data_IF_064236248581
#
_entry.id   IF_064236248581
#
_cell.length_a   1.000
_cell.length_b   1.000
_cell.length_c   1.000
_cell.angle_alpha   90.00
_cell.angle_beta   90.00
_cell.angle_gamma   90.00
#
_symmetry.space_group_name_H-M   'P 1'
#
loop_
_entity.id
_entity.type
_entity.pdbx_description
1 polymer ?
#
# COMPACT_ATOMS: atom_id res chain seq x y z
N UNK A 1 -2.08 8.04 0.39
CA UNK A 1 -0.53 7.23 0.21
C UNK A 1 -0.29 7.29 -1.89
N UNK A 2 0.45 8.23 -2.25
CA UNK A 2 0.52 8.54 -3.76
C UNK A 2 2.13 8.00 -3.68
N UNK A 3 2.46 6.98 -4.76
CA UNK A 3 3.57 5.86 -5.01
C UNK A 3 4.03 6.36 -6.61
N UNK A 4 5.06 6.57 -7.09
CA UNK A 4 5.18 6.24 -8.46
C UNK A 4 5.72 5.01 -8.87
N UNK A 5 5.84 4.60 -10.41
CA UNK A 5 5.90 3.33 -10.86
C UNK A 5 7.14 2.38 -10.16
N UNK A 6 7.99 3.21 -10.24
CA UNK A 6 9.77 2.88 -9.68
C UNK A 6 9.71 2.27 -8.01
N UNK A 7 8.59 2.56 -7.16
CA UNK A 7 8.59 2.12 -5.90
C UNK A 7 7.68 0.90 -6.25
N UNK A 8 8.32 -0.53 -5.82
CA UNK A 8 7.30 -1.90 -5.31
C UNK A 8 6.63 -1.85 -4.19
N UNK A 9 5.72 -2.56 -4.46
CA UNK A 9 4.75 -2.49 -3.16
C UNK A 9 5.54 -3.26 -2.33
N UNK A 10 6.02 -4.40 -2.13
CA UNK A 10 6.71 -5.17 -1.00
C UNK A 10 8.11 -4.16 -0.33
N UNK A 11 8.16 -3.23 -0.85
CA UNK A 11 9.46 -2.35 -0.41
C UNK A 11 8.59 -1.48 0.49
N UNK A 12 7.30 -0.23 -0.06
CA UNK A 12 6.94 0.33 0.34
C UNK A 12 6.26 -0.36 1.89
N UNK A 13 5.85 -1.43 1.69
CA UNK A 13 4.80 -2.38 2.82
C UNK A 13 6.36 -2.28 4.23
N UNK A 14 7.18 -3.23 3.63
CA UNK A 14 8.44 -3.38 4.45
C UNK A 14 8.56 -2.34 5.28
N UNK A 15 9.06 -1.27 4.26
CA UNK A 15 9.15 0.29 5.39
C UNK A 15 8.37 0.74 6.42
N UNK A 16 6.91 1.00 5.52
CA UNK A 16 5.85 1.43 6.62
C UNK A 16 5.87 0.58 7.96
N UNK A 17 5.87 -1.04 7.45
CA UNK A 17 5.16 -1.94 8.89
C UNK A 17 6.74 -1.91 9.47
N UNK A 18 7.96 -2.03 8.76
CA UNK A 18 9.39 -2.21 9.85
C UNK A 18 9.93 -0.75 10.62
N UNK A 19 9.67 0.20 9.66
CA UNK A 19 10.26 1.56 10.72
C UNK A 19 9.51 1.91 11.67
N UNK A 20 7.65 1.90 11.44
CA UNK A 20 6.70 2.20 12.41
C UNK A 20 6.54 1.12 13.63
N UNK A 21 7.21 -0.33 13.44
CA UNK A 21 7.61 -1.61 14.51
C UNK A 21 8.37 -1.08 15.36
N UNK A 22 9.59 -0.71 14.70
CA UNK A 22 11.28 0.26 15.18
C UNK A 22 10.72 1.25 16.26
N UNK A 23 10.16 2.51 15.50
CA UNK A 23 9.77 3.32 16.26
C UNK A 23 9.10 3.33 17.90
N UNK A 24 8.01 2.42 16.91
CA UNK A 24 6.73 2.13 18.53
C UNK A 24 7.69 1.16 19.62
N UNK A 25 8.52 0.23 18.99
CA UNK A 25 9.03 -0.50 20.10
C UNK A 25 10.04 0.73 21.20
N UNK A 26 10.56 1.52 19.97
CA UNK A 26 11.80 2.24 21.16
C UNK A 26 10.69 3.06 21.92
N UNK A 27 9.99 3.96 21.53
CA UNK A 27 9.16 5.15 22.05
C UNK A 27 8.21 4.19 23.69
N UNK A 28 8.51 2.80 23.09
CA UNK A 28 7.08 2.11 23.93
C UNK A 28 7.69 0.83 24.46
N UNK A 29 8.80 0.34 24.81
CA UNK A 29 9.50 -0.62 25.45
C UNK A 29 8.60 -2.03 25.83
N UNK A 30 7.52 -1.44 26.52
CA UNK A 30 6.94 -2.21 27.27
C UNK A 30 5.88 -3.30 25.77
N UNK A 31 5.74 -2.76 25.12
CA UNK A 31 4.86 -3.71 23.96
C UNK A 31 6.04 -4.90 23.61
N UNK A 32 7.04 -4.38 23.28
CA UNK A 32 7.81 -6.05 23.35
C UNK A 32 7.43 -7.26 24.52
N UNK A 33 7.20 -6.84 25.80
CA UNK A 33 6.67 -7.91 26.42
C UNK A 33 5.16 -8.18 26.01
N UNK A 34 4.31 -7.57 25.56
CA UNK A 34 3.15 -7.45 25.28
C UNK A 34 3.31 -8.15 24.27
N UNK A 35 3.72 -8.11 22.91
CA UNK A 35 3.17 -8.38 21.70
C UNK A 35 4.27 -9.40 21.25
N UNK A 36 4.02 -10.80 21.07
CA UNK A 36 4.69 -12.04 20.66
C UNK A 36 6.19 -12.02 20.15
N UNK A 37 7.01 -11.42 21.38
CA UNK A 37 8.37 -11.62 21.01
C UNK A 37 9.11 -10.35 20.34
N UNK A 38 8.33 -9.13 19.75
CA UNK A 38 9.05 -8.38 19.13
C UNK A 38 8.16 -8.11 17.76
N UNK A 39 6.93 -8.99 17.79
CA UNK A 39 6.32 -8.75 16.63
C UNK A 39 5.18 -7.74 16.55
N UNK A 40 5.06 -6.39 16.03
CA UNK A 40 4.00 -5.51 16.21
C UNK A 40 2.81 -5.59 15.44
N UNK A 41 3.31 -6.15 13.98
CA UNK A 41 2.25 -6.17 13.02
C UNK A 41 2.13 -7.78 12.15
N UNK A 42 1.15 -7.89 12.12
CA UNK A 42 1.19 -9.76 11.55
C UNK A 42 1.53 -9.48 10.27
N UNK A 43 2.15 -10.93 9.59
CA UNK A 43 2.97 -10.82 8.87
C UNK A 43 2.80 -10.26 7.21
N UNK A 44 1.08 -10.75 7.13
CA UNK A 44 0.66 -10.47 5.83
C UNK A 44 0.39 -9.11 5.68
N UNK A 45 -0.23 -8.48 4.40
CA UNK A 45 -0.57 -6.97 3.64
C UNK A 45 -1.58 -7.51 3.09
N UNK A 46 -2.28 -6.32 2.79
CA UNK A 46 -3.48 -6.80 1.94
C UNK A 46 -3.45 -5.43 1.67
N UNK A 47 -3.34 -4.99 -0.49
CA UNK A 47 -3.42 -3.80 -1.19
C UNK A 47 -4.14 -4.17 -2.11
N UNK A 48 -4.92 -2.99 -2.90
CA UNK A 48 -5.83 -3.06 -4.01
C UNK A 48 -4.98 -1.66 -4.77
N UNK A 49 -5.34 -1.49 -6.00
CA UNK A 49 -5.16 0.12 -6.47
C UNK A 49 -6.54 0.58 -6.01
N UNK A 50 -6.60 1.93 -6.17
CA UNK A 50 -7.40 3.10 -5.92
C UNK A 50 -7.44 4.19 -7.33
N UNK A 51 -8.65 4.42 -7.84
CA UNK A 51 -9.01 5.38 -9.03
C UNK A 51 -9.91 6.13 -8.70
N UNK A 52 -9.38 7.38 -9.31
CA UNK A 52 -10.91 8.41 -8.92
C UNK A 52 -11.86 7.57 -10.24
N UNK A 53 -11.35 7.02 -11.04
CA UNK A 53 -12.34 6.43 -12.23
C UNK A 53 -12.70 5.14 -12.21
N UNK A 54 -13.93 4.94 -12.34
CA UNK A 54 -14.52 3.70 -12.23
C UNK A 54 -13.82 2.77 -13.24
N UNK A 55 -13.84 1.71 -13.61
CA UNK A 55 -13.64 0.66 -14.80
C UNK A 55 -14.52 0.97 -15.62
N UNK A 56 -16.04 0.98 -15.77
CA UNK A 56 -16.84 1.75 -16.97
C UNK A 56 -16.58 2.96 -17.67
N UNK A 57 -15.86 3.86 -16.60
CA UNK A 57 -15.88 4.95 -17.12
C UNK A 57 -14.17 4.83 -18.21
N UNK A 58 -13.58 4.45 -17.94
CA UNK A 58 -11.77 4.40 -18.44
C UNK A 58 -12.25 3.47 -19.14
N UNK A 59 -13.36 2.27 -19.48
CA UNK A 59 -13.54 1.72 -20.55
C UNK A 59 -14.69 2.16 -21.58
N UNK A 60 -15.21 3.03 -21.00
CA UNK A 60 -15.64 4.23 -22.53
C UNK A 60 -14.99 4.82 -22.93
N UNK A 61 -13.83 5.72 -22.49
CA UNK A 61 -12.92 6.34 -22.84
C UNK A 61 -11.99 5.89 -23.52
N UNK A 62 -11.56 4.51 -23.50
CA UNK A 62 -10.67 3.51 -24.38
C UNK A 62 -11.67 3.43 -25.76
N UNK A 63 -13.06 2.96 -25.71
CA UNK A 63 -13.88 3.16 -26.96
C UNK A 63 -13.96 4.21 -27.48
N UNK A 64 -14.24 4.56 -26.99
CA UNK A 64 -14.30 6.39 -27.98
C UNK A 64 -13.19 6.93 -28.32
N UNK A 65 -11.95 6.90 -27.84
CA UNK A 65 -10.61 7.29 -28.53
C UNK A 65 -10.36 6.51 -30.31
N UNK A 66 -11.17 5.64 -29.87
CA UNK A 66 -10.67 4.79 -31.54
C UNK A 66 -11.84 4.96 -31.88
N UNK A 67 -12.87 5.40 -32.08
CA UNK A 67 -14.03 5.74 -32.95
C UNK A 67 -14.15 7.24 -33.33
N UNK A 68 -12.91 8.19 -33.02
CA UNK A 68 -12.76 9.53 -33.20
C UNK A 68 -11.41 9.60 -34.20
N UNK A 69 -10.78 8.42 -34.68
CA UNK A 69 -9.71 8.71 -35.26
C UNK A 69 -9.91 7.95 -36.74
N UNK A 70 -11.27 7.70 -36.90
CA UNK A 70 -11.71 7.43 -38.47
C UNK A 70 -12.49 8.21 -39.36
#
# INVERSE_FOLDING_TARGET
MSATPQHTIPNIVKMLKGISARKLFLKFPQLKKKLWGGHLWNPSYFVSTVSDNTEAQVKKYIENQNAESV
#
